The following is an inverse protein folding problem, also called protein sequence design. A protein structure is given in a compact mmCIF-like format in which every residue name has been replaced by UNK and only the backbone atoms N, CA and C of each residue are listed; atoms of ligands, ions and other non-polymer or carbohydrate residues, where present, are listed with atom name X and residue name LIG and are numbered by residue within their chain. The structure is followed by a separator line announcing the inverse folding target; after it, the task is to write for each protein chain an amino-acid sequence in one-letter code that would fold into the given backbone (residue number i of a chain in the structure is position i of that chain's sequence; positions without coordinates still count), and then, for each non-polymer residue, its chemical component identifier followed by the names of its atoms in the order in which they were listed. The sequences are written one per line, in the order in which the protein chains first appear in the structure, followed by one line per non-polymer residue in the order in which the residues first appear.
data_IF_968533038314
#
_entry.id   IF_968533038314
#
_cell.length_a   1.000
_cell.length_b   1.000
_cell.length_c   1.000
_cell.angle_alpha   90.00
_cell.angle_beta   90.00
_cell.angle_gamma   90.00
#
_symmetry.space_group_name_H-M   'P 1'
#
loop_
_entity.id
_entity.type
_entity.pdbx_description
1 polymer ?
#
# COMPACT_ATOMS: atom_id res chain seq x y z
N UNK A 1 -42.14 49.98 -37.61
CA UNK A 1 -41.36 48.56 -37.69
C UNK A 1 -40.15 49.12 -36.27
N UNK A 2 -40.73 48.22 -35.01
CA UNK A 2 -40.07 48.28 -33.68
C UNK A 2 -40.41 47.18 -32.96
N UNK A 3 -38.82 46.45 -33.15
CA UNK A 3 -38.27 45.13 -32.61
C UNK A 3 -38.10 45.44 -30.89
N UNK A 4 -38.84 44.77 -30.07
CA UNK A 4 -39.10 45.27 -28.52
C UNK A 4 -38.01 43.60 -28.46
N UNK A 5 -36.74 44.01 -27.95
CA UNK A 5 -35.93 42.70 -27.47
C UNK A 5 -36.39 43.00 -25.76
N UNK A 6 -37.44 42.29 -25.29
CA UNK A 6 -37.41 41.74 -24.37
C UNK A 6 -36.76 40.87 -24.04
N UNK A 7 -35.88 40.72 -22.96
CA UNK A 7 -34.81 39.89 -22.12
C UNK A 7 -35.60 38.58 -22.13
N UNK A 8 -35.49 37.63 -23.07
CA UNK A 8 -36.15 36.21 -23.01
C UNK A 8 -35.36 35.83 -22.15
N UNK A 9 -36.09 34.97 -21.17
CA UNK A 9 -35.66 34.02 -20.01
C UNK A 9 -35.25 32.34 -20.89
N UNK A 10 -34.37 31.17 -20.67
CA UNK A 10 -34.02 30.43 -20.78
C UNK A 10 -34.85 29.89 -21.28
N UNK A 11 -36.34 29.56 -20.75
CA UNK A 11 -38.07 29.33 -21.11
C UNK A 11 -38.26 29.70 -22.05
N UNK A 12 -37.74 30.73 -22.61
CA UNK A 12 -38.89 31.45 -24.08
C UNK A 12 -37.63 30.62 -25.25
N UNK A 13 -36.48 30.68 -24.95
CA UNK A 13 -35.28 29.82 -26.21
C UNK A 13 -35.79 28.45 -26.26
N UNK A 14 -35.91 27.60 -25.26
CA UNK A 14 -36.26 26.42 -25.14
C UNK A 14 -37.59 26.18 -25.64
N UNK A 15 -38.45 26.42 -25.92
CA UNK A 15 -39.42 26.83 -26.17
C UNK A 15 -39.50 26.93 -28.24
N UNK A 16 -39.04 27.99 -28.28
CA UNK A 16 -38.43 28.14 -29.74
C UNK A 16 -37.79 27.35 -30.44
N UNK A 17 -36.74 26.58 -29.97
CA UNK A 17 -36.37 25.22 -30.18
C UNK A 17 -36.88 24.28 -30.03
N UNK A 18 -38.12 23.83 -30.04
CA UNK A 18 -38.96 22.83 -29.39
C UNK A 18 -40.00 22.97 -31.16
N UNK A 19 -40.42 24.62 -31.17
CA UNK A 19 -40.69 24.62 -32.51
C UNK A 19 -40.34 24.44 -33.42
N UNK A 20 -38.75 24.73 -33.70
CA UNK A 20 -37.81 24.63 -34.77
C UNK A 20 -38.20 23.64 -35.12
N UNK A 21 -37.95 22.43 -33.81
CA UNK A 21 -37.84 20.80 -34.41
C UNK A 21 -39.27 20.10 -34.55
N UNK A 22 -40.14 20.74 -34.74
CA UNK A 22 -41.46 20.40 -35.10
C UNK A 22 -42.97 20.12 -34.26
N UNK A 23 -42.58 20.67 -33.04
CA UNK A 23 -43.88 20.55 -32.36
C UNK A 23 -44.59 21.82 -32.35
N UNK A 24 -45.59 21.56 -33.45
CA UNK A 24 -46.38 22.56 -33.60
C UNK A 24 -47.60 23.01 -32.70
N UNK A 25 -47.98 22.17 -31.74
CA UNK A 25 -48.78 22.85 -30.61
C UNK A 25 -48.24 23.46 -29.62
N UNK A 26 -48.32 24.63 -29.57
CA UNK A 26 -47.88 25.79 -28.17
C UNK A 26 -47.93 25.06 -26.73
N UNK A 27 -49.45 24.46 -26.63
CA UNK A 27 -49.72 24.03 -25.22
C UNK A 27 -48.74 22.45 -25.01
N UNK A 28 -48.39 21.71 -26.05
CA UNK A 28 -47.50 20.71 -25.87
C UNK A 28 -46.42 21.32 -26.18
N UNK A 29 -45.37 21.70 -26.27
CA UNK A 29 -44.32 22.64 -25.99
C UNK A 29 -43.92 23.43 -24.56
N UNK A 30 -45.14 23.78 -24.18
CA UNK A 30 -44.99 24.54 -22.65
C UNK A 30 -44.94 23.03 -21.52
N UNK A 31 -45.79 21.93 -21.73
CA UNK A 31 -45.68 20.45 -21.03
C UNK A 31 -44.65 19.67 -21.22
N UNK A 32 -43.68 20.15 -22.50
CA UNK A 32 -42.92 18.85 -22.86
C UNK A 32 -41.58 20.00 -22.09
N UNK A 33 -41.22 21.31 -22.38
CA UNK A 33 -40.84 22.18 -21.23
C UNK A 33 -40.93 21.75 -19.80
N UNK A 34 -41.94 21.96 -19.31
CA UNK A 34 -41.93 21.89 -17.22
C UNK A 34 -41.40 20.27 -17.23
N UNK A 35 -41.73 19.54 -18.31
CA UNK A 35 -41.51 17.99 -17.98
C UNK A 35 -39.47 17.81 -17.89
N UNK A 36 -39.01 18.77 -19.25
CA UNK A 36 -37.40 18.68 -19.30
C UNK A 36 -36.96 19.07 -18.32
N UNK A 37 -37.55 20.25 -17.50
CA UNK A 37 -36.92 20.84 -16.25
C UNK A 37 -37.54 20.02 -15.14
N UNK A 38 -38.89 19.64 -14.83
CA UNK A 38 -38.66 18.79 -13.97
C UNK A 38 -37.55 17.43 -13.95
N UNK A 39 -37.80 16.77 -14.65
CA UNK A 39 -36.81 15.59 -14.70
C UNK A 39 -35.27 15.83 -14.83
N UNK A 40 -34.78 17.26 -15.71
CA UNK A 40 -33.76 17.54 -14.99
C UNK A 40 -33.32 18.07 -13.15
N UNK A 41 -34.43 18.80 -12.91
CA UNK A 41 -34.22 19.20 -11.80
C UNK A 41 -34.15 18.18 -10.80
N UNK A 42 -34.92 16.98 -10.87
CA UNK A 42 -35.01 15.89 -10.07
C UNK A 42 -33.55 15.53 -10.59
N UNK A 43 -33.03 15.02 -11.49
CA UNK A 43 -31.46 14.41 -11.80
C UNK A 43 -30.45 15.40 -10.97
N UNK A 44 -30.55 16.83 -10.93
CA UNK A 44 -29.41 17.15 -10.29
C UNK A 44 -29.60 16.99 -8.68
N UNK A 45 -30.87 16.96 -8.65
CA UNK A 45 -31.41 16.67 -7.04
C UNK A 45 -30.72 15.19 -6.51
N UNK A 46 -30.77 14.14 -7.26
CA UNK A 46 -30.33 12.86 -7.14
C UNK A 46 -28.85 13.21 -7.14
N UNK A 47 -28.20 13.55 -7.73
CA UNK A 47 -26.96 13.63 -7.63
C UNK A 47 -26.29 14.99 -6.99
N UNK A 48 -26.77 15.14 -6.07
CA UNK A 48 -26.58 16.01 -5.08
C UNK A 48 -26.54 15.24 -3.79
N UNK A 49 -27.73 14.47 -3.79
CA UNK A 49 -27.76 13.47 -2.50
C UNK A 49 -26.94 12.30 -2.36
N UNK A 50 -26.26 12.21 -3.28
CA UNK A 50 -25.50 11.56 -3.82
C UNK A 50 -23.71 11.92 -3.31
N UNK A 51 -23.86 13.29 -3.60
CA UNK A 51 -22.30 14.11 -3.40
C UNK A 51 -22.52 14.78 -1.67
N UNK A 52 -23.46 15.13 -1.12
CA UNK A 52 -23.74 15.12 0.45
C UNK A 52 -23.35 14.36 1.06
N UNK A 53 -23.68 13.01 0.80
CA UNK A 53 -23.38 11.86 1.19
C UNK A 53 -22.06 11.25 1.27
N UNK A 54 -21.14 11.42 -0.10
CA UNK A 54 -19.62 10.91 -0.14
C UNK A 54 -19.17 12.42 0.34
N UNK A 55 -19.58 13.53 0.84
CA UNK A 55 -19.27 14.54 1.58
C UNK A 55 -19.20 14.16 3.08
N UNK A 56 -20.86 14.17 3.56
CA UNK A 56 -20.76 13.08 4.69
C UNK A 56 -19.99 12.24 5.49
N UNK A 57 -19.75 10.86 4.48
CA UNK A 57 -18.84 10.10 4.99
C UNK A 57 -17.45 10.73 4.87
N UNK A 58 -17.21 11.07 4.18
CA UNK A 58 -15.59 11.47 4.06
C UNK A 58 -15.34 13.03 5.24
N UNK A 59 -16.85 13.07 5.69
CA UNK A 59 -16.17 14.18 7.16
C UNK A 59 -16.66 12.98 8.21
N UNK A 60 -17.60 12.15 8.32
CA UNK A 60 -17.36 10.97 9.34
C UNK A 60 -15.96 10.37 9.62
N UNK A 61 -15.71 10.02 7.98
CA UNK A 61 -14.38 9.42 8.64
C UNK A 61 -13.26 10.43 8.49
N UNK A 62 -12.91 11.70 8.68
CA UNK A 62 -12.16 13.12 9.26
C UNK A 62 -12.55 12.90 11.00
N UNK A 63 -13.79 13.01 11.35
CA UNK A 63 -13.97 13.10 13.06
C UNK A 63 -13.11 11.94 13.94
N UNK A 64 -13.23 10.74 13.07
CA UNK A 64 -12.11 9.93 13.47
C UNK A 64 -11.37 9.20 12.79
N UNK A 65 -9.87 9.78 12.87
CA UNK A 65 -8.94 10.19 12.15
C UNK A 65 -8.49 8.47 12.30
N UNK A 66 -8.54 7.72 11.36
CA UNK A 66 -7.89 6.52 10.94
C UNK A 66 -6.94 5.73 12.00
N UNK A 67 -7.12 4.75 12.55
CA UNK A 67 -5.34 4.31 13.48
C UNK A 67 -4.43 3.89 12.68
N UNK A 68 -3.45 3.82 13.11
CA UNK A 68 -2.08 3.54 12.20
C UNK A 68 -2.42 1.91 11.72
N UNK A 69 -3.06 1.05 12.30
CA UNK A 69 -3.25 -0.49 11.88
C UNK A 69 -4.30 -0.32 10.74
N UNK A 70 -5.37 1.00 10.76
CA UNK A 70 -6.20 0.80 9.69
C UNK A 70 -5.94 1.58 8.40
N UNK A 71 -4.37 2.72 8.51
CA UNK A 71 -4.12 3.10 7.51
C UNK A 71 -2.74 2.09 6.86
N UNK A 72 -2.39 0.89 7.84
CA UNK A 72 -1.46 0.06 6.93
C UNK A 72 -2.22 -1.01 6.18
N UNK A 73 -3.21 -1.29 7.17
CA UNK A 73 -4.21 -2.04 6.35
C UNK A 73 -4.50 -1.47 5.13
N UNK A 74 -5.42 -0.66 4.75
CA UNK A 74 -5.35 0.39 3.57
C UNK A 74 -4.39 0.22 2.40
N UNK A 75 -3.10 0.85 3.18
CA UNK A 75 -1.78 0.94 2.04
C UNK A 75 -1.55 -0.29 1.52
N UNK A 76 -1.44 -1.83 2.54
CA UNK A 76 -1.31 -2.68 2.09
C UNK A 76 -1.88 -3.49 0.92
N UNK A 77 -3.17 -3.23 1.44
CA UNK A 77 -4.57 -3.78 0.75
C UNK A 77 -4.43 -3.06 -0.68
N UNK A 78 -3.35 -1.71 -1.29
CA UNK A 78 -3.26 -1.05 -2.39
C UNK A 78 -1.86 -1.57 -3.16
N UNK A 79 -0.93 -1.96 -2.10
CA UNK A 79 -0.02 -2.56 -2.82
C UNK A 79 0.16 -3.75 -3.56
N UNK A 80 1.02 -3.58 -4.83
CA UNK A 80 0.99 -4.66 -6.04
C UNK A 80 1.60 -6.29 -5.75
N UNK A 81 0.98 -6.48 -5.55
CA UNK A 81 1.49 -8.60 -5.34
C UNK A 81 2.80 -9.04 -5.49
N UNK A 82 3.85 -8.20 -5.89
CA UNK A 82 5.07 -8.66 -5.90
C UNK A 82 5.62 -7.68 -4.65
N UNK A 83 4.96 -6.32 -4.28
CA UNK A 83 5.43 -5.62 -3.29
C UNK A 83 5.08 -5.94 -1.86
N UNK A 84 3.63 -7.08 -2.01
CA UNK A 84 3.44 -7.80 -0.97
C UNK A 84 4.29 -9.27 -0.08
N UNK A 85 5.04 -9.63 -1.28
CA UNK A 85 5.73 -11.35 -1.09
C UNK A 85 7.06 -10.82 0.02
N UNK A 86 6.53 -10.98 1.42
CA UNK A 86 7.58 -11.46 2.30
C UNK A 86 8.80 -11.50 1.91
N UNK A 87 10.38 -11.57 2.48
CA UNK A 87 11.72 -11.75 2.06
C UNK A 87 11.37 -13.23 2.10
N UNK A 88 11.11 -13.93 2.81
CA UNK A 88 11.75 -15.38 2.79
C UNK A 88 10.38 -15.88 1.82
N UNK A 89 9.48 -15.49 1.68
CA UNK A 89 8.35 -15.71 0.02
C UNK A 89 9.39 -15.56 -0.99
N UNK A 90 9.47 -14.03 -1.42
CA UNK A 90 10.72 -13.62 -2.25
C UNK A 90 11.49 -14.19 -2.65
N UNK A 91 12.54 -14.66 -1.53
CA UNK A 91 13.71 -15.82 -1.90
C UNK A 91 13.14 -17.29 -2.34
N UNK A 92 11.79 -17.29 -1.67
CA UNK A 92 11.80 -18.90 -1.87
C UNK A 92 11.18 -19.07 -3.45
N UNK A 93 10.49 -18.07 -4.03
CA UNK A 93 10.23 -18.00 -5.72
C UNK A 93 11.24 -17.34 -6.40
N UNK A 94 12.26 -16.86 -6.27
CA UNK A 94 13.42 -16.05 -6.76
C UNK A 94 14.38 -16.82 -7.00
N UNK A 95 15.02 -17.74 -6.29
CA UNK A 95 16.03 -18.48 -5.97
C UNK A 95 16.02 -20.01 -5.78
N UNK A 96 17.07 -20.48 -6.24
CA UNK A 96 16.95 -22.04 -5.87
C UNK A 96 16.71 -22.10 -4.43
N UNK A 97 16.64 -23.46 -3.72
CA UNK A 97 16.59 -24.28 -2.48
C UNK A 97 17.29 -25.17 -2.31
N UNK A 98 18.97 -24.59 -2.45
CA UNK A 98 20.09 -25.89 -2.49
C UNK A 98 20.51 -26.40 -1.07
N UNK A 99 20.38 -24.87 0.00
CA UNK A 99 20.84 -25.18 1.05
C UNK A 99 19.69 -24.92 2.10
N UNK A 100 19.26 -25.90 3.01
CA UNK A 100 18.19 -25.85 3.96
C UNK A 100 18.91 -25.50 5.04
N UNK A 101 18.66 -23.77 5.75
CA UNK A 101 19.22 -23.49 7.22
C UNK A 101 17.74 -23.20 8.21
N UNK A 102 18.36 -23.66 9.17
CA UNK A 102 17.36 -23.75 10.33
C UNK A 102 17.84 -21.74 11.35
N UNK A 103 17.18 -20.84 10.99
CA UNK A 103 17.72 -19.54 11.70
C UNK A 103 16.85 -19.64 13.29
N UNK A 104 17.89 -19.99 14.15
CA UNK A 104 17.43 -20.05 15.86
C UNK A 104 17.09 -18.55 15.87
N UNK A 105 16.21 -18.79 17.41
CA UNK A 105 16.06 -17.93 18.21
C UNK A 105 16.95 -16.82 18.65
N UNK A 106 16.77 -15.57 19.12
CA UNK A 106 17.63 -14.57 19.74
C UNK A 106 18.75 -13.70 18.52
N UNK A 107 19.30 -12.44 18.99
CA UNK A 107 20.26 -11.75 18.22
C UNK A 107 21.47 -12.55 17.62
N UNK A 108 21.39 -12.21 16.32
CA UNK A 108 22.42 -13.02 15.48
C UNK A 108 24.14 -11.70 15.70
N UNK A 109 25.29 -12.57 15.98
CA UNK A 109 26.37 -11.95 16.05
C UNK A 109 26.93 -12.81 14.80
N UNK A 110 27.59 -11.98 14.06
CA UNK A 110 28.54 -12.40 13.19
C UNK A 110 30.18 -11.91 13.64
N UNK A 111 30.91 -12.98 13.64
CA UNK A 111 32.43 -12.56 13.83
C UNK A 111 33.04 -11.30 12.25
N UNK A 112 34.17 -11.12 12.63
CA UNK A 112 35.15 -10.47 11.80
C UNK A 112 35.10 -11.42 10.38
N UNK A 113 35.62 -10.55 9.06
CA UNK A 113 35.52 -11.92 7.82
C UNK A 113 36.85 -12.42 8.02
N UNK A 114 38.07 -11.85 8.72
CA UNK A 114 39.43 -12.07 8.95
C UNK A 114 39.47 -13.07 10.13
N UNK A 115 38.06 -13.41 10.77
CA UNK A 115 38.23 -14.68 11.98
C UNK A 115 38.17 -15.86 11.44
N UNK A 116 40.05 -16.62 11.72
CA UNK A 116 40.45 -17.75 11.15
C UNK A 116 39.54 -18.77 11.78
N UNK A 117 38.33 -18.89 12.46
CA UNK A 117 37.67 -19.86 12.78
C UNK A 117 36.46 -20.28 12.72
N UNK A 118 35.86 -18.76 12.55
CA UNK A 118 34.71 -18.47 12.81
C UNK A 118 33.82 -17.76 12.13
N UNK A 119 35.10 -17.46 10.83
CA UNK A 119 34.69 -15.85 9.86
C UNK A 119 32.79 -16.76 9.23
N UNK A 120 33.02 -17.97 8.88
CA UNK A 120 31.79 -19.00 8.30
C UNK A 120 30.46 -19.69 9.40
N UNK A 121 30.61 -18.69 10.92
CA UNK A 121 29.32 -18.74 11.49
C UNK A 121 28.94 -17.75 11.92
N UNK A 122 27.36 -17.73 12.31
CA UNK A 122 26.92 -17.21 13.13
C UNK A 122 26.18 -17.49 14.27
N UNK A 123 26.46 -16.56 15.83
CA UNK A 123 25.97 -16.99 17.09
C UNK A 123 24.67 -16.19 17.40
N UNK A 124 24.06 -17.18 17.81
CA UNK A 124 22.53 -16.80 18.06
C UNK A 124 22.54 -16.81 19.57
N UNK A 125 22.35 -15.36 20.65
CA UNK A 125 22.30 -14.82 21.95
C UNK A 125 20.50 -14.54 22.23
N UNK A 126 19.98 -15.65 22.89
CA UNK A 126 18.91 -15.49 23.59
C UNK A 126 17.97 -14.49 24.75
N UNK A 127 19.38 -14.55 25.34
CA UNK A 127 19.04 -13.97 26.70
C UNK A 127 20.89 -13.70 27.15
N UNK A 128 20.87 -12.15 28.00
CA UNK A 128 22.45 -11.93 28.57
C UNK A 128 22.64 -13.41 29.66
N UNK A 129 24.06 -13.99 29.19
CA UNK A 129 24.28 -15.23 30.13
C UNK A 129 23.89 -16.38 29.86
N UNK A 130 23.28 -16.69 28.75
CA UNK A 130 22.98 -18.43 28.02
C UNK A 130 24.14 -18.25 27.11
N UNK A 131 24.36 -19.46 26.85
CA UNK A 131 25.62 -20.17 25.64
C UNK A 131 24.68 -19.29 24.10
N UNK A 132 25.58 -19.25 23.37
CA UNK A 132 24.93 -18.58 22.28
C UNK A 132 24.88 -19.83 21.56
N UNK A 133 23.86 -20.62 20.54
CA UNK A 133 23.27 -20.86 19.55
C UNK A 133 24.87 -20.51 18.70
N UNK A 134 25.69 -21.97 18.19
CA UNK A 134 26.22 -22.06 16.88
C UNK A 134 25.48 -22.25 15.78
N UNK A 135 25.56 -21.44 14.50
CA UNK A 135 25.50 -22.02 13.10
C UNK A 135 26.55 -21.69 12.41
N UNK A 136 26.81 -23.06 11.88
CA UNK A 136 28.15 -23.35 10.65
C UNK A 136 27.50 -23.25 9.02
N UNK A 137 27.96 -22.25 8.74
CA UNK A 137 27.72 -21.78 7.07
C UNK A 137 28.26 -22.51 6.00
N UNK A 138 27.81 -22.56 5.07
CA UNK A 138 28.99 -22.98 4.05
C UNK A 138 30.25 -22.52 3.55
N UNK A 139 30.17 -21.25 3.57
CA UNK A 139 30.92 -19.68 3.07
C UNK A 139 30.52 -18.50 4.08
N UNK A 140 31.49 -17.72 4.05
CA UNK A 140 31.26 -16.50 4.47
C UNK A 140 30.08 -16.04 4.59
N UNK A 141 29.65 -16.24 2.63
CA UNK A 141 29.03 -15.20 2.25
C UNK A 141 27.19 -15.90 2.87
N UNK A 142 27.41 -17.00 2.82
CA UNK A 142 25.65 -17.58 3.83
C UNK A 142 25.69 -17.39 5.16
N UNK A 143 26.67 -17.01 6.09
CA UNK A 143 26.75 -16.69 7.19
C UNK A 143 26.57 -15.51 7.27
N UNK A 144 27.45 -14.14 6.26
CA UNK A 144 26.54 -13.06 6.10
C UNK A 144 24.85 -12.90 5.76
N UNK A 145 24.69 -13.39 5.22
CA UNK A 145 23.17 -13.36 4.60
C UNK A 145 22.12 -14.11 5.95
N UNK A 146 22.57 -15.51 6.21
CA UNK A 146 22.42 -15.56 8.11
C UNK A 146 22.16 -14.43 8.82
N UNK A 147 22.74 -13.57 9.19
CA UNK A 147 23.36 -12.80 10.11
C UNK A 147 22.27 -11.75 9.79
N UNK A 148 22.15 -11.65 8.52
CA UNK A 148 21.01 -10.46 7.82
C UNK A 148 19.75 -10.89 8.59
N UNK A 149 19.22 -11.67 7.99
CA UNK A 149 17.95 -12.22 7.61
C UNK A 149 17.29 -12.56 9.41
N UNK A 150 18.28 -12.91 10.12
CA UNK A 150 18.36 -12.93 11.33
C UNK A 150 17.59 -11.40 12.64
N UNK A 151 18.56 -10.93 11.72
CA UNK A 151 18.69 -8.76 11.97
C UNK A 151 17.36 -8.48 11.89
N UNK A 152 16.42 -8.98 10.50
CA UNK A 152 15.37 -8.72 10.01
C UNK A 152 14.58 -9.74 10.79
N UNK A 153 14.79 -10.44 11.84
CA UNK A 153 13.53 -10.89 12.81
C UNK A 153 13.22 -12.46 11.88
N UNK A 154 13.82 -12.91 10.35
CA UNK A 154 13.26 -14.05 9.71
C UNK A 154 14.05 -15.30 10.86
N UNK A 155 13.02 -16.28 11.11
CA UNK A 155 13.43 -17.39 11.96
C UNK A 155 12.69 -18.82 11.23
N UNK A 156 13.43 -19.37 12.03
CA UNK A 156 13.25 -21.22 11.26
C UNK A 156 13.30 -21.59 10.18
N UNK A 157 12.89 -22.41 9.54
CA UNK A 157 13.60 -22.99 8.26
C UNK A 157 13.45 -22.44 7.36
N UNK A 158 14.60 -22.00 6.73
CA UNK A 158 14.52 -21.21 5.18
C UNK A 158 15.51 -22.16 4.13
N UNK A 159 15.09 -21.97 2.91
CA UNK A 159 15.86 -22.74 1.91
C UNK A 159 16.82 -21.49 1.07
N UNK A 160 17.63 -21.46 1.20
CA UNK A 160 18.78 -20.63 0.34
C UNK A 160 19.31 -21.21 -0.43
N UNK A 161 19.98 -20.44 -1.75
CA UNK A 161 20.38 -20.95 -2.87
C UNK A 161 22.36 -20.40 -2.61
N UNK A 162 23.10 -22.04 -3.13
CA UNK A 162 24.11 -21.84 -2.94
C UNK A 162 25.11 -21.95 -4.64
N UNK A 163 25.73 -21.06 -4.94
CA UNK A 163 26.27 -20.11 -4.14
C UNK A 163 25.14 -18.92 -3.36
N UNK A 164 25.51 -18.36 -2.86
CA UNK A 164 24.81 -17.12 -1.95
C UNK A 164 25.18 -15.58 -2.41
N UNK A 165 26.05 -15.15 -2.97
CA UNK A 165 26.59 -14.33 -3.26
C UNK A 165 25.38 -13.71 -4.14
N UNK A 166 24.61 -13.72 -5.00
CA UNK A 166 23.83 -12.94 -5.72
C UNK A 166 22.48 -12.90 -5.19
N UNK A 167 22.41 -13.58 -4.06
CA UNK A 167 21.37 -13.57 -3.12
C UNK A 167 21.46 -12.12 -2.04
N UNK A 168 22.69 -12.14 -1.87
CA UNK A 168 23.27 -11.23 -0.74
C UNK A 168 22.71 -9.70 -1.44
N UNK A 169 23.58 -9.63 -2.59
CA UNK A 169 23.23 -8.53 -3.73
C UNK A 169 22.37 -8.21 -3.92
N UNK A 170 20.90 -8.92 -4.43
CA UNK A 170 19.44 -8.75 -4.86
C UNK A 170 18.42 -8.22 -3.42
N UNK A 171 18.98 -9.23 -2.18
CA UNK A 171 18.40 -8.78 -0.60
C UNK A 171 18.94 -7.36 -0.77
N UNK A 172 19.28 -6.54 -0.45
CA UNK A 172 20.33 -5.60 -0.06
C UNK A 172 19.40 -4.50 -0.91
N UNK A 173 19.58 -4.51 -2.19
CA UNK A 173 18.50 -3.47 -3.13
C UNK A 173 17.35 -3.82 -2.95
N UNK A 174 16.59 -5.22 -2.89
CA UNK A 174 15.48 -5.02 -2.20
C UNK A 174 14.96 -4.58 -1.00
N UNK A 175 15.82 -4.53 0.09
CA UNK A 175 15.82 -3.86 1.22
C UNK A 175 15.37 -2.09 1.08
N UNK A 176 16.35 -2.13 0.15
CA UNK A 176 17.06 -0.30 -0.08
C UNK A 176 15.51 0.33 -0.70
N UNK A 177 14.97 -0.65 -1.74
CA UNK A 177 13.46 -0.57 -2.15
C UNK A 177 12.76 -0.54 -1.39
N UNK A 178 12.83 -1.47 -0.22
CA UNK A 178 11.53 -1.46 0.59
C UNK A 178 11.45 -0.04 1.54
N UNK A 179 12.53 0.18 1.70
CA UNK A 179 12.89 1.42 2.80
C UNK A 179 12.21 2.82 1.97
N UNK A 180 12.58 3.20 0.73
CA UNK A 180 12.28 3.86 0.31
C UNK A 180 10.42 3.72 -0.13
N UNK A 181 9.91 2.92 -0.17
CA UNK A 181 8.73 2.77 -1.00
C UNK A 181 7.82 3.07 0.90
N UNK A 182 8.18 2.55 1.74
CA UNK A 182 7.79 2.81 3.05
C UNK A 182 7.27 3.94 3.23
N UNK A 183 8.46 4.66 3.33
CA UNK A 183 8.88 6.39 3.42
C UNK A 183 7.63 6.64 2.71
N UNK A 184 7.41 6.69 1.21
CA UNK A 184 7.23 7.39 0.61
C UNK A 184 5.32 6.87 0.63
N UNK A 185 4.86 6.26 0.90
CA UNK A 185 3.83 4.89 1.21
C UNK A 185 2.92 6.19 2.18
N UNK A 186 4.01 6.58 3.38
CA UNK A 186 3.73 6.72 4.85
C UNK A 186 3.39 8.31 5.11
N UNK A 187 4.31 9.07 4.23
CA UNK A 187 4.28 10.68 3.59
C UNK A 187 3.14 10.46 3.00
N UNK A 188 2.76 10.06 2.21
CA UNK A 188 1.15 10.17 0.86
C UNK A 188 0.13 9.91 1.95
N UNK A 189 0.26 9.56 3.01
CA UNK A 189 -1.10 9.52 4.08
C UNK A 189 -1.50 10.02 5.22
N UNK A 190 0.09 10.83 5.77
CA UNK A 190 0.29 11.86 7.14
C UNK A 190 0.91 12.66 6.62
N UNK A 191 0.73 13.78 6.90
CA UNK A 191 1.72 14.98 7.66
C UNK A 191 2.70 14.87 8.53
N UNK A 192 2.05 14.14 9.86
CA UNK A 192 2.37 14.43 11.20
C UNK A 192 3.18 12.98 11.23
N UNK A 193 4.76 13.53 11.66
CA UNK A 193 6.01 12.61 11.76
C UNK A 193 6.06 11.47 12.29
N UNK A 194 5.29 11.27 13.59
CA UNK A 194 4.93 10.46 14.61
C UNK A 194 4.50 9.74 14.18
N UNK A 195 3.23 10.06 13.09
CA UNK A 195 2.44 9.21 12.38
C UNK A 195 2.51 8.30 11.43
N UNK A 196 4.05 9.16 11.07
CA UNK A 196 4.65 8.92 9.31
C UNK A 196 5.61 7.34 9.77
N UNK A 197 6.25 7.99 10.70
CA UNK A 197 7.45 7.02 11.26
C UNK A 197 6.28 5.91 12.14
N UNK A 198 5.38 5.95 12.51
CA UNK A 198 5.13 4.61 12.94
C UNK A 198 4.22 3.60 12.06
N UNK A 199 3.81 4.43 10.79
CA UNK A 199 3.13 3.59 10.11
C UNK A 199 4.06 3.01 8.98
N UNK A 200 5.05 3.88 8.64
CA UNK A 200 6.53 3.08 8.15
C UNK A 200 6.89 2.46 8.51
N UNK A 201 6.92 1.94 10.16
CA UNK A 201 7.60 0.85 11.21
C UNK A 201 6.87 -0.11 10.82
N UNK A 202 5.52 -0.41 10.89
CA UNK A 202 4.69 -1.37 10.80
C UNK A 202 4.52 -2.13 9.20
N UNK A 203 4.61 -0.85 8.03
CA UNK A 203 4.39 -1.45 6.86
C UNK A 203 5.84 -2.17 6.36
N UNK A 204 6.98 -1.74 6.76
CA UNK A 204 7.86 -2.07 6.86
C UNK A 204 8.27 -3.82 7.41
N UNK A 205 7.74 -3.74 8.33
CA UNK A 205 7.47 -5.36 8.98
C UNK A 205 7.13 -6.15 8.07
N UNK A 206 5.39 -5.95 7.93
CA UNK A 206 4.57 -6.73 7.00
C UNK A 206 5.53 -6.65 5.43
N UNK A 207 6.36 -5.99 5.22
CA UNK A 207 6.92 -6.69 3.49
C UNK A 207 8.01 -7.50 4.11
N UNK A 208 9.14 -7.22 5.15
CA UNK A 208 9.80 -8.09 5.22
C UNK A 208 9.10 -9.16 6.15
N UNK A 209 8.17 -9.54 7.41
CA UNK A 209 7.91 -11.17 7.59
C UNK A 209 6.80 -11.58 6.95
N UNK A 210 5.90 -10.47 6.45
CA UNK A 210 4.47 -10.76 6.02
C UNK A 210 3.55 -10.17 7.13
N UNK A 211 2.36 -10.00 6.11
CA UNK A 211 1.34 -9.22 7.33
C UNK A 211 0.59 -10.41 8.52
N UNK A 212 0.90 -10.17 9.31
CA UNK A 212 -0.19 -11.20 10.16
C UNK A 212 -1.49 -11.77 9.91
N UNK A 213 -1.58 -12.87 9.61
CA UNK A 213 -2.81 -13.60 9.44
C UNK A 213 -3.84 -13.07 10.34
N UNK A 214 -3.59 -12.62 11.77
CA UNK A 214 -4.64 -12.46 12.59
C UNK A 214 -4.66 -10.98 12.95
N UNK A 215 -5.25 -10.04 12.46
CA UNK A 215 -5.97 -8.71 12.42
C UNK A 215 -6.96 -8.39 12.73
#
# INVERSE_FOLDING_TARGET
MRARYAAHGRSDLDLAVFELIGVPDAKEREKLCDQLYFETAKHFREIRIVEIKKQEQRAKSQERGLRIDELALDVWDALADDERLSIPEWIASNFAQDWQVMIPEGNPKLPDAEDMLDAATVFFSNTKGTRATRLDCPTRAHAELVYQLGKLGIRGGISLPNPAEKLVADLSQRLSGIDRRVDELARSRSTDESRIEDLAALLKHWMILGKPKNA
#
